data_IF_071245185762
#
_entry.id   IF_071245185762
#
_cell.length_a   1.000
_cell.length_b   1.000
_cell.length_c   1.000
_cell.angle_alpha   90.00
_cell.angle_beta   90.00
_cell.angle_gamma   90.00
#
_symmetry.space_group_name_H-M   'P 1'
#
loop_
_entity.id
_entity.type
_entity.pdbx_description
1 polymer ?
#
# COMPACT_ATOMS: atom_id res chain seq x y z
N UNK A 1 -4.37 46.79 -29.55
CA UNK A 1 -4.37 47.70 -28.61
C UNK A 1 -4.42 46.57 -27.33
N UNK A 2 -3.77 46.88 -26.10
CA UNK A 2 -3.36 45.89 -25.17
C UNK A 2 -4.66 46.15 -24.01
N UNK A 3 -4.77 45.27 -23.25
CA UNK A 3 -5.21 45.26 -22.07
C UNK A 3 -5.30 43.50 -21.31
N UNK A 4 -3.95 43.25 -20.50
CA UNK A 4 -4.02 42.31 -19.20
C UNK A 4 -4.93 42.02 -18.11
N UNK A 5 -5.59 40.88 -18.05
CA UNK A 5 -5.05 40.78 -16.35
C UNK A 5 -6.13 39.35 -15.66
N UNK A 6 -5.85 38.66 -15.18
CA UNK A 6 -6.96 37.92 -14.04
C UNK A 6 -7.86 38.07 -13.64
N UNK A 7 -8.72 36.86 -13.21
CA UNK A 7 -9.52 36.46 -12.28
C UNK A 7 -9.76 34.69 -11.91
N UNK A 8 -9.08 34.51 -10.68
CA UNK A 8 -9.18 33.42 -9.78
C UNK A 8 -10.77 33.49 -9.61
N UNK A 9 -11.25 32.42 -9.15
CA UNK A 9 -12.98 31.77 -8.53
C UNK A 9 -12.61 31.13 -7.55
N UNK A 10 -13.08 32.17 -6.76
CA UNK A 10 -13.47 31.56 -5.08
C UNK A 10 -14.98 30.80 -4.89
N UNK A 11 -14.24 30.17 -3.65
CA UNK A 11 -15.19 29.10 -3.19
C UNK A 11 -15.25 29.18 -1.69
N UNK A 12 -16.24 29.91 -1.16
CA UNK A 12 -16.08 29.62 0.81
C UNK A 12 -17.72 30.35 0.95
N UNK A 13 -18.57 30.46 1.92
CA UNK A 13 -17.78 29.40 3.16
C UNK A 13 -18.52 28.14 3.89
N UNK A 14 -18.11 27.63 5.01
CA UNK A 14 -18.03 27.68 6.68
C UNK A 14 -17.74 26.80 7.09
N UNK A 15 -17.01 26.64 7.94
CA UNK A 15 -17.07 26.39 9.61
C UNK A 15 -15.30 26.49 9.94
N UNK A 16 -15.34 27.44 10.61
CA UNK A 16 -14.32 27.97 11.24
C UNK A 16 -13.34 27.00 12.70
N UNK A 17 -12.14 26.42 12.18
CA UNK A 17 -11.30 25.62 13.24
C UNK A 17 -10.11 26.64 13.23
N UNK A 18 -9.37 26.54 13.98
CA UNK A 18 -8.54 27.89 14.04
C UNK A 18 -6.79 26.98 13.14
N UNK A 19 -6.32 28.15 12.38
CA UNK A 19 -5.23 28.27 12.00
C UNK A 19 -3.82 27.30 11.38
N UNK A 20 -4.05 26.90 10.20
CA UNK A 20 -2.66 27.05 9.04
C UNK A 20 -2.73 27.70 8.63
N UNK A 21 -1.60 28.59 8.69
CA UNK A 21 -0.63 29.41 7.93
C UNK A 21 -0.12 28.50 6.51
N UNK A 22 -0.89 28.41 5.30
CA UNK A 22 -0.37 28.42 4.33
C UNK A 22 1.17 29.06 4.00
N UNK A 23 2.16 28.72 3.93
CA UNK A 23 3.22 29.59 3.75
C UNK A 23 3.68 29.63 2.13
N UNK A 24 3.51 30.34 1.42
CA UNK A 24 3.99 30.29 0.32
C UNK A 24 5.59 30.09 0.37
N UNK A 25 5.53 28.81 -0.35
CA UNK A 25 6.84 28.13 -1.02
C UNK A 25 7.97 28.96 -1.77
N UNK A 26 9.05 29.43 -1.35
CA UNK A 26 10.17 29.97 -2.12
C UNK A 26 11.37 29.21 -3.35
N UNK A 27 11.50 29.56 -3.68
CA UNK A 27 12.58 28.75 -5.09
C UNK A 27 13.49 27.52 -4.82
N UNK A 28 13.23 27.32 -3.54
CA UNK A 28 14.33 26.26 -2.46
C UNK A 28 14.02 25.24 -2.94
N UNK A 29 12.79 24.68 -3.53
CA UNK A 29 11.87 23.47 -3.48
C UNK A 29 11.57 22.70 -4.87
N UNK A 30 13.14 23.00 -5.52
CA UNK A 30 13.64 22.29 -6.63
C UNK A 30 14.00 21.10 -6.11
N UNK A 31 15.21 20.91 -5.75
CA UNK A 31 16.03 19.66 -5.27
C UNK A 31 15.10 18.36 -4.03
N UNK A 32 14.39 19.33 -3.40
CA UNK A 32 13.34 18.79 -2.21
C UNK A 32 12.45 17.75 -3.39
N UNK A 33 11.83 18.15 -4.12
CA UNK A 33 11.11 17.90 -5.29
C UNK A 33 11.44 16.77 -6.29
N UNK A 34 12.47 17.32 -6.81
CA UNK A 34 13.50 15.88 -7.48
C UNK A 34 13.34 14.93 -6.71
N UNK A 35 14.50 14.77 -5.30
CA UNK A 35 14.67 13.70 -4.70
C UNK A 35 13.16 12.87 -4.74
N UNK A 36 12.10 13.67 -4.72
CA UNK A 36 11.03 13.11 -3.95
C UNK A 36 10.62 12.27 -5.76
N UNK A 37 10.87 12.37 -6.84
CA UNK A 37 10.94 11.62 -8.33
C UNK A 37 12.10 10.87 -8.37
N UNK A 38 13.22 10.68 -7.99
CA UNK A 38 14.51 10.43 -8.30
C UNK A 38 14.34 8.97 -7.29
N UNK A 39 13.91 9.19 -5.90
CA UNK A 39 13.79 8.31 -5.42
C UNK A 39 12.24 7.38 -5.57
N UNK A 40 11.58 7.88 -6.15
CA UNK A 40 10.04 6.80 -6.73
C UNK A 40 10.46 5.72 -7.34
N UNK A 41 10.32 4.38 -7.12
CA UNK A 41 10.40 3.44 -8.01
C UNK A 41 8.64 2.60 -7.88
N UNK A 42 8.32 2.87 -6.96
CA UNK A 42 6.97 1.83 -7.43
C UNK A 42 5.76 2.97 -7.48
N UNK A 43 5.80 3.29 -8.80
CA UNK A 43 4.35 3.93 -9.85
C UNK A 43 3.22 3.58 -8.99
N UNK A 44 1.68 3.94 -9.28
CA UNK A 44 0.90 3.54 -8.85
C UNK A 44 -0.53 3.98 -10.06
N UNK A 45 -1.43 2.92 -10.30
CA UNK A 45 -2.54 3.66 -11.39
C UNK A 45 -3.43 4.28 -10.34
N UNK A 46 -3.87 5.40 -11.10
CA UNK A 46 -4.70 5.98 -10.33
C UNK A 46 -6.13 5.91 -11.33
N UNK A 47 -7.22 6.77 -10.69
CA UNK A 47 -7.91 7.41 -11.21
C UNK A 47 -7.54 8.85 -11.91
N UNK A 48 -8.42 9.39 -13.34
CA UNK A 48 -8.24 10.62 -14.22
C UNK A 48 -9.33 11.34 -13.84
N UNK A 49 -10.34 10.83 -13.17
CA UNK A 49 -11.91 11.15 -13.02
C UNK A 49 -12.73 10.55 -12.21
N UNK A 50 -13.21 11.28 -10.99
CA UNK A 50 -14.04 10.09 -10.36
C UNK A 50 -15.48 9.37 -10.69
N UNK A 51 -15.33 7.92 -10.53
CA UNK A 51 -16.66 7.20 -11.04
C UNK A 51 -17.73 6.94 -9.53
N UNK A 52 -18.73 7.87 -10.25
CA UNK A 52 -19.87 7.58 -9.09
C UNK A 52 -21.02 6.77 -9.38
N UNK A 53 -20.81 6.28 -10.34
CA UNK A 53 -21.92 5.14 -10.35
C UNK A 53 -21.10 3.57 -10.35
N UNK A 54 -21.50 3.10 -9.48
CA UNK A 54 -21.63 1.39 -9.28
C UNK A 54 -21.95 0.56 -10.04
N UNK A 55 -23.34 0.91 -10.59
CA UNK A 55 -24.01 0.24 -11.33
C UNK A 55 -23.82 0.09 -12.88
N UNK A 56 -23.34 -1.29 -13.41
CA UNK A 56 -22.89 -1.59 -14.41
C UNK A 56 -23.70 -2.21 -15.79
N UNK A 57 -23.83 -1.59 -16.62
CA UNK A 57 -25.09 -2.34 -17.13
C UNK A 57 -23.89 -3.34 -18.25
N UNK A 58 -24.66 -4.64 -18.05
CA UNK A 58 -23.89 -5.68 -18.82
C UNK A 58 -23.97 -5.68 -20.47
N UNK A 59 -22.81 -6.23 -21.53
CA UNK A 59 -22.52 -6.29 -22.20
C UNK A 59 -22.54 -4.24 -23.05
N UNK A 60 -22.37 -3.25 -22.55
CA UNK A 60 -22.32 -1.64 -22.79
C UNK A 60 -20.61 -1.61 -22.57
N UNK A 61 -20.21 -0.66 -23.21
CA UNK A 61 -18.77 -0.30 -23.49
C UNK A 61 -18.86 0.79 -22.80
N UNK A 62 -17.95 1.24 -21.62
CA UNK A 62 -17.60 2.05 -20.33
C UNK A 62 -16.39 2.49 -20.69
N UNK A 63 -16.18 3.74 -20.37
CA UNK A 63 -14.91 4.87 -20.40
C UNK A 63 -14.12 4.93 -19.04
N UNK A 64 -13.27 4.77 -19.11
CA UNK A 64 -12.38 4.81 -17.80
C UNK A 64 -10.63 5.67 -18.25
N UNK A 65 -10.90 6.69 -17.73
CA UNK A 65 -9.24 7.78 -17.58
C UNK A 65 -8.41 6.92 -16.46
N UNK A 66 -7.42 6.56 -16.59
CA UNK A 66 -6.24 6.24 -15.40
C UNK A 66 -5.39 7.19 -15.45
N UNK A 67 -4.73 7.04 -14.65
CA UNK A 67 -3.31 8.36 -14.42
C UNK A 67 -2.45 7.10 -13.46
N UNK A 68 -0.61 7.32 -14.25
CA UNK A 68 0.49 7.16 -13.62
C UNK A 68 0.82 7.95 -12.61
N UNK A 69 1.40 7.15 -11.36
CA UNK A 69 1.07 8.91 -10.59
C UNK A 69 2.54 7.85 -9.64
N UNK A 70 3.46 8.95 -9.00
CA UNK A 70 4.61 8.13 -7.77
C UNK A 70 3.81 7.94 -6.98
N UNK A 71 4.05 7.28 -5.51
CA UNK A 71 3.83 6.83 -3.98
C UNK A 71 3.18 8.58 -3.55
N UNK A 72 3.43 9.38 -3.94
CA UNK A 72 3.37 10.69 -3.19
C UNK A 72 2.02 11.49 -3.85
N UNK A 73 1.49 10.84 -5.37
CA UNK A 73 0.68 10.99 -6.27
C UNK A 73 0.99 12.40 -7.02
N UNK A 74 2.51 12.06 -7.29
CA UNK A 74 2.78 13.34 -8.14
C UNK A 74 2.63 12.79 -9.71
N UNK A 75 2.52 13.04 -10.42
CA UNK A 75 2.20 12.47 -12.14
C UNK A 75 3.30 12.24 -12.50
N UNK A 76 3.74 10.70 -13.08
CA UNK A 76 4.78 10.19 -13.79
C UNK A 76 4.63 9.24 -14.96
N UNK A 77 5.49 9.37 -15.64
CA UNK A 77 5.84 9.36 -17.30
C UNK A 77 5.01 7.61 -17.88
N UNK A 78 4.91 7.78 -18.40
CA UNK A 78 4.21 6.26 -19.20
C UNK A 78 5.47 6.25 -20.18
N UNK A 79 6.22 4.67 -20.02
CA UNK A 79 7.39 4.39 -20.86
C UNK A 79 6.61 4.52 -22.51
N UNK A 80 7.54 5.17 -23.16
CA UNK A 80 7.48 5.54 -24.86
C UNK A 80 7.36 4.25 -25.34
N UNK A 81 7.17 3.15 -24.90
CA UNK A 81 7.04 1.84 -26.12
C UNK A 81 5.51 1.36 -26.57
N UNK A 82 4.58 3.06 -25.99
CA UNK A 82 3.14 2.98 -26.99
C UNK A 82 1.91 1.95 -26.64
N UNK A 83 2.78 0.57 -25.63
CA UNK A 83 1.45 -0.12 -24.94
C UNK A 83 1.62 0.86 -23.50
N UNK A 84 0.65 1.00 -23.06
CA UNK A 84 0.15 0.97 -21.24
C UNK A 84 0.00 -0.63 -21.32
N UNK A 85 0.53 -1.29 -20.18
CA UNK A 85 0.69 -2.48 -20.49
C UNK A 85 -0.24 -2.95 -18.85
N UNK A 86 -1.51 -2.84 -19.68
CA UNK A 86 -2.57 -3.40 -18.10
C UNK A 86 -3.48 -4.52 -19.25
N UNK A 87 -3.90 -5.48 -18.23
CA UNK A 87 -5.03 -6.38 -18.32
C UNK A 87 -5.72 -5.88 -17.13
N UNK A 88 -7.19 -5.95 -17.53
CA UNK A 88 -8.53 -6.10 -16.94
C UNK A 88 -9.20 -7.35 -16.81
N UNK A 89 -9.13 -7.37 -15.32
CA UNK A 89 -9.56 -8.83 -14.61
C UNK A 89 -10.92 -8.35 -13.40
N UNK A 90 -12.24 -9.19 -14.09
CA UNK A 90 -12.98 -9.08 -12.94
C UNK A 90 -13.22 -9.98 -11.57
N UNK A 91 -13.00 -9.31 -10.80
CA UNK A 91 -12.86 -10.13 -9.50
C UNK A 91 -14.22 -10.30 -8.68
N UNK A 92 -14.94 -11.04 -7.80
CA UNK A 92 -15.50 -11.66 -6.56
C UNK A 92 -14.80 -12.16 -5.46
N UNK A 93 -15.52 -11.30 -4.72
CA UNK A 93 -15.34 -12.26 -3.26
C UNK A 93 -15.99 -13.60 -3.20
N UNK A 94 -14.94 -14.67 -3.28
CA UNK A 94 -15.00 -16.30 -2.58
C UNK A 94 -15.34 -16.85 -1.47
N UNK A 95 -16.35 -17.40 -1.32
CA UNK A 95 -16.71 -18.35 0.08
C UNK A 95 -16.24 -16.94 1.25
N UNK A 96 -16.68 -15.84 0.91
CA UNK A 96 -16.62 -14.84 2.30
C UNK A 96 -14.77 -14.65 2.72
N UNK A 97 -14.03 -15.06 1.99
CA UNK A 97 -12.77 -15.22 2.33
C UNK A 97 -11.15 -14.34 1.74
N UNK A 98 -11.99 -14.45 0.19
CA UNK A 98 -10.23 -13.80 -0.42
C UNK A 98 -11.00 -13.40 -1.86
N UNK A 99 -10.47 -12.42 -2.61
CA UNK A 99 -11.10 -12.26 -4.20
C UNK A 99 -10.23 -12.92 -5.28
N UNK A 100 -11.22 -13.59 -6.23
CA UNK A 100 -10.35 -14.13 -7.24
C UNK A 100 -11.46 -13.91 -8.08
N UNK A 101 -10.89 -14.43 -9.15
CA UNK A 101 -11.56 -14.18 -10.88
C UNK A 101 -12.94 -14.48 -10.92
N UNK A 102 -14.10 -13.87 -11.70
CA UNK A 102 -14.88 -13.94 -11.72
C UNK A 102 -15.24 -15.65 -12.55
N UNK A 103 -16.25 -16.53 -12.34
CA UNK A 103 -16.56 -17.61 -12.82
C UNK A 103 -17.66 -17.21 -13.78
N UNK A 104 -18.33 -16.35 -13.56
CA UNK A 104 -19.66 -16.00 -14.48
C UNK A 104 -19.87 -15.09 -15.64
N UNK A 105 -18.67 -13.70 -15.40
CA UNK A 105 -18.53 -13.25 -16.06
C UNK A 105 -17.18 -12.24 -16.57
N UNK A 106 -17.33 -12.13 -17.19
CA UNK A 106 -15.52 -11.69 -18.24
C UNK A 106 -15.53 -10.60 -17.97
N UNK A 107 -14.53 -9.37 -18.53
CA UNK A 107 -14.70 -8.36 -18.84
C UNK A 107 -13.38 -8.23 -19.93
N UNK A 108 -14.07 -7.61 -21.18
CA UNK A 108 -12.99 -7.16 -21.95
C UNK A 108 -12.77 -5.79 -21.81
N UNK A 109 -11.23 -5.44 -22.40
CA UNK A 109 -10.56 -4.35 -22.38
C UNK A 109 -10.03 -3.79 -23.72
N UNK A 110 -10.50 -2.77 -24.08
CA UNK A 110 -9.25 -1.86 -25.19
C UNK A 110 -8.66 -0.82 -24.84
N UNK A 111 -7.37 -0.07 -25.63
CA UNK A 111 -7.56 0.99 -25.66
C UNK A 111 -8.90 2.02 -26.17
N UNK A 112 -9.04 3.55 -26.05
CA UNK A 112 -9.79 3.77 -26.70
C UNK A 112 -9.40 4.62 -28.14
N UNK A 113 -9.97 3.69 -29.03
CA UNK A 113 -9.65 4.71 -30.52
C UNK A 113 -9.65 6.57 -30.09
N UNK A 114 -8.79 6.85 -30.89
CA UNK A 114 -8.92 8.84 -30.70
C UNK A 114 -10.44 8.74 -31.59
N UNK A 115 -11.53 8.92 -30.95
CA UNK A 115 -12.55 9.39 -32.00
C UNK A 115 -12.00 10.72 -32.63
N UNK A 116 -11.93 10.77 -33.89
CA UNK A 116 -12.02 12.15 -34.32
C UNK A 116 -12.44 12.87 -33.34
N UNK A 117 -11.90 14.23 -33.07
CA UNK A 117 -12.53 14.82 -32.06
C UNK A 117 -12.95 15.65 -32.69
N UNK A 118 -14.12 16.56 -32.13
CA UNK A 118 -15.51 16.96 -32.67
C UNK A 118 -14.40 18.15 -32.78
N UNK A 119 -14.94 18.81 -34.70
CA UNK A 119 -14.04 19.84 -34.47
C UNK A 119 -14.33 21.42 -33.85
N UNK A 120 -14.91 21.23 -32.85
CA UNK A 120 -14.78 22.51 -32.14
C UNK A 120 -13.36 22.96 -30.92
N UNK A 121 -12.92 22.03 -31.05
CA UNK A 121 -11.70 22.12 -30.12
C UNK A 121 -10.10 22.35 -30.88
N UNK A 122 -10.16 22.56 -32.20
CA UNK A 122 -9.18 22.77 -32.88
C UNK A 122 -8.71 24.42 -33.06
N UNK A 123 -8.05 24.72 -31.64
CA UNK A 123 -7.28 26.06 -31.58
C UNK A 123 -5.93 25.45 -30.32
N UNK A 124 -5.03 25.16 -30.88
CA UNK A 124 -3.83 25.92 -30.97
C UNK A 124 -2.76 24.38 -31.04
N UNK A 125 -2.44 24.35 -32.20
CA UNK A 125 -0.80 24.34 -32.37
C UNK A 125 -0.12 23.29 -33.09
N UNK A 126 -0.17 24.06 -34.54
CA UNK A 126 0.38 23.24 -35.99
C UNK A 126 1.98 23.35 -35.59
N UNK A 127 2.46 22.03 -35.81
CA UNK A 127 3.44 22.01 -36.49
C UNK A 127 3.54 20.34 -37.48
N UNK A 128 3.35 20.68 -38.80
CA UNK A 128 3.82 19.17 -39.69
C UNK A 128 5.38 19.11 -39.87
N UNK A 129 6.40 18.16 -40.06
CA UNK A 129 7.51 17.49 -40.41
C UNK A 129 6.70 16.43 -40.96
N UNK A 130 6.35 16.42 -42.35
CA UNK A 130 6.68 14.56 -43.15
C UNK A 130 7.39 14.28 -42.99
N UNK A 131 7.82 12.45 -43.11
CA UNK A 131 9.21 12.16 -43.45
C UNK A 131 8.16 10.53 -44.14
N UNK A 132 8.02 10.52 -45.54
CA UNK A 132 7.55 9.62 -45.88
C UNK A 132 8.57 8.54 -45.34
N UNK A 133 8.21 7.46 -44.90
CA UNK A 133 9.00 6.21 -45.34
C UNK A 133 8.98 4.98 -43.98
N UNK A 134 8.41 5.31 -42.97
CA UNK A 134 8.43 4.24 -41.68
C UNK A 134 6.55 3.54 -41.39
N UNK A 135 6.56 3.14 -41.38
CA UNK A 135 5.12 2.05 -40.61
C UNK A 135 5.46 2.18 -38.87
N UNK A 136 5.63 3.16 -38.33
CA UNK A 136 5.48 3.30 -37.15
C UNK A 136 4.71 4.33 -36.67
N UNK A 137 3.68 4.30 -36.12
CA UNK A 137 2.59 5.20 -35.60
C UNK A 137 3.33 5.53 -34.38
N UNK A 138 3.85 7.08 -34.35
CA UNK A 138 4.03 7.39 -32.80
C UNK A 138 3.75 8.88 -32.66
N UNK A 139 2.31 8.49 -31.52
CA UNK A 139 1.51 9.49 -30.87
C UNK A 139 2.66 10.44 -29.81
N UNK A 140 2.72 11.62 -29.76
CA UNK A 140 2.99 12.32 -28.75
C UNK A 140 1.91 13.21 -28.40
N UNK A 141 1.03 13.04 -27.34
CA UNK A 141 0.58 13.67 -26.77
C UNK A 141 1.30 14.26 -25.74
N UNK A 142 0.86 15.70 -25.82
CA UNK A 142 1.22 16.52 -24.48
C UNK A 142 0.53 16.39 -23.08
N UNK A 143 0.71 15.08 -22.82
CA UNK A 143 0.30 14.79 -21.42
C UNK A 143 0.73 13.31 -21.29
N UNK A 144 1.94 12.31 -21.44
CA UNK A 144 2.44 11.39 -21.38
C UNK A 144 2.05 10.56 -20.01
N UNK A 145 0.82 10.96 -19.11
CA UNK A 145 0.32 10.31 -17.94
C UNK A 145 -0.89 9.90 -17.67
N UNK A 146 -1.84 10.05 -18.64
CA UNK A 146 -3.18 10.00 -18.73
C UNK A 146 -3.32 8.22 -19.93
N UNK A 147 -4.23 7.75 -19.60
CA UNK A 147 -4.61 6.82 -20.68
C UNK A 147 -6.14 6.03 -20.38
N UNK A 148 -6.60 6.70 -21.50
CA UNK A 148 -8.32 6.06 -21.32
C UNK A 148 -8.47 4.90 -22.07
N UNK A 149 -9.50 4.11 -21.26
CA UNK A 149 -9.48 2.53 -21.80
C UNK A 149 -11.35 2.52 -21.59
N UNK A 150 -11.35 1.84 -22.74
CA UNK A 150 -12.76 1.06 -22.66
C UNK A 150 -13.34 -0.18 -22.29
N UNK A 151 -13.92 -0.30 -21.41
CA UNK A 151 -14.28 -2.20 -20.90
C UNK A 151 -15.69 -2.18 -21.00
N UNK A 152 -15.60 -3.58 -20.73
CA UNK A 152 -16.99 -4.33 -21.17
C UNK A 152 -17.12 -5.39 -20.57
N UNK A 153 -18.44 -5.23 -19.45
CA UNK A 153 -18.44 -6.81 -19.00
C UNK A 153 -19.42 -7.71 -19.76
N UNK A 154 -18.91 -8.83 -19.93
CA UNK A 154 -20.08 -10.24 -20.40
C UNK A 154 -20.14 -10.43 -19.60
N UNK A 155 -21.07 -11.51 -19.68
CA UNK A 155 -22.09 -12.81 -18.67
C UNK A 155 -23.71 -12.78 -19.34
N UNK A 156 -24.34 -13.36 -17.82
CA UNK A 156 -25.50 -14.34 -18.17
C UNK A 156 -26.46 -13.92 -16.66
N UNK A 157 -25.29 -13.85 -15.69
CA UNK A 157 -26.17 -13.68 -14.52
C UNK A 157 -25.50 -11.85 -13.69
N UNK A 158 -26.85 -11.64 -14.07
CA UNK A 158 -27.29 -10.07 -12.96
C UNK A 158 -27.96 -10.08 -11.79
N UNK A 159 -27.28 -10.77 -10.84
CA UNK A 159 -27.95 -10.67 -9.38
C UNK A 159 -27.44 -8.99 -8.76
N UNK A 160 -28.27 -8.38 -8.58
CA UNK A 160 -27.88 -7.67 -8.07
C UNK A 160 -27.40 -7.09 -7.00
N UNK A 161 -27.17 -8.49 -5.64
CA UNK A 161 -26.62 -8.68 -4.47
C UNK A 161 -24.97 -8.89 -4.72
N UNK A 162 -24.80 -9.23 -6.25
CA UNK A 162 -23.58 -9.70 -6.19
C UNK A 162 -22.41 -8.40 -6.74
N UNK A 163 -21.15 -8.50 -5.61
CA UNK A 163 -20.42 -7.40 -5.91
C UNK A 163 -19.22 -7.86 -6.76
N UNK A 164 -18.62 -7.10 -7.49
CA UNK A 164 -18.03 -7.58 -8.83
C UNK A 164 -16.82 -6.10 -8.53
N UNK A 165 -15.81 -6.65 -8.81
CA UNK A 165 -14.71 -5.72 -8.13
C UNK A 165 -13.41 -5.71 -9.79
N UNK A 166 -13.20 -4.48 -11.03
CA UNK A 166 -12.51 -4.54 -11.73
C UNK A 166 -10.87 -4.03 -11.44
N UNK A 167 -10.25 -5.17 -11.60
CA UNK A 167 -8.82 -5.12 -11.54
C UNK A 167 -7.76 -5.07 -12.70
N UNK A 168 -7.29 -3.42 -12.69
CA UNK A 168 -6.23 -3.45 -13.86
C UNK A 168 -4.93 -3.62 -13.10
N UNK A 169 -4.42 -5.20 -13.88
CA UNK A 169 -3.07 -5.56 -13.17
C UNK A 169 -1.86 -5.43 -14.29
N UNK A 170 -1.14 -4.88 -14.19
CA UNK A 170 0.20 -4.24 -15.06
C UNK A 170 0.41 -5.55 -16.08
N UNK A 171 0.53 -5.85 -17.15
CA UNK A 171 1.04 -7.39 -17.92
C UNK A 171 1.72 -7.80 -18.00
N UNK A 172 3.50 -7.10 -16.53
CA UNK A 172 3.87 -8.09 -15.91
C UNK A 172 3.37 -8.72 -14.66
N UNK A 173 3.18 -9.86 -14.66
CA UNK A 173 2.43 -10.28 -12.98
C UNK A 173 3.27 -9.80 -12.12
N UNK A 174 3.20 -9.86 -11.08
CA UNK A 174 3.89 -9.49 -9.84
C UNK A 174 5.06 -10.34 -9.25
N UNK A 175 4.96 -11.61 -9.55
CA UNK A 175 5.75 -12.26 -10.59
C UNK A 175 7.14 -12.27 -11.15
N UNK A 176 7.03 -11.89 -12.60
CA UNK A 176 7.61 -11.44 -13.92
C UNK A 176 8.39 -10.26 -13.10
N UNK A 177 7.94 -9.22 -12.08
CA UNK A 177 8.24 -7.99 -11.97
C UNK A 177 9.88 -8.54 -11.14
N UNK A 178 10.04 -9.23 -10.76
CA UNK A 178 11.64 -9.13 -10.32
C UNK A 178 12.45 -9.55 -11.04
N UNK A 179 12.34 -9.85 -12.73
CA UNK A 179 13.01 -9.83 -13.62
C UNK A 179 13.45 -8.66 -14.57
N UNK A 180 12.47 -7.83 -14.62
CA UNK A 180 12.10 -6.84 -15.84
C UNK A 180 12.93 -5.85 -15.18
N UNK A 181 13.47 -4.39 -16.36
CA UNK A 181 13.89 -4.00 -15.94
C UNK A 181 12.75 -2.49 -15.75
N UNK A 182 11.55 -2.70 -16.41
CA UNK A 182 10.54 -1.38 -16.28
C UNK A 182 9.94 -1.50 -15.16
N UNK A 183 9.70 -0.45 -14.33
CA UNK A 183 9.16 -0.13 -13.55
C UNK A 183 7.39 -0.60 -13.51
N UNK A 184 7.04 -1.42 -13.46
CA UNK A 184 5.68 -1.89 -13.37
C UNK A 184 4.69 -1.09 -12.15
N UNK A 185 3.75 -0.87 -12.14
CA UNK A 185 3.12 0.14 -11.45
C UNK A 185 2.33 -1.10 -10.69
N UNK A 186 1.67 -0.38 -8.94
CA UNK A 186 0.73 -1.43 -8.32
C UNK A 186 -0.23 -1.30 -9.31
N UNK A 187 -1.10 -2.17 -8.99
CA UNK A 187 -2.60 -2.89 -9.71
C UNK A 187 -3.34 -2.00 -8.73
N UNK A 188 -4.64 -1.69 -9.97
CA UNK A 188 -5.67 -0.75 -9.35
C UNK A 188 -7.06 -1.47 -9.43
N UNK A 189 -7.70 -2.04 -8.17
CA UNK A 189 -8.60 -2.53 -8.13
C UNK A 189 -10.12 -1.62 -7.89
N UNK A 190 -10.98 -1.51 -8.58
CA UNK A 190 -12.10 -0.83 -8.07
C UNK A 190 -13.24 -1.19 -7.81
N UNK A 191 -14.03 -0.75 -7.01
CA UNK A 191 -15.33 -1.45 -6.69
C UNK A 191 -16.14 -0.74 -5.73
N UNK A 192 -17.23 -1.38 -5.08
CA UNK A 192 -17.79 -2.52 -5.75
C UNK A 192 -18.17 -2.03 -6.80
N UNK A 193 -18.97 -3.19 -8.05
CA UNK A 193 -19.81 -3.00 -8.91
C UNK A 193 -20.87 -3.78 -8.75
N UNK A 194 -22.22 -3.61 -9.17
CA UNK A 194 -23.46 -4.22 -9.24
C UNK A 194 -23.74 -4.56 -10.68
N UNK A 195 -24.09 -5.62 -11.54
CA UNK A 195 -23.93 -5.63 -12.59
C UNK A 195 -26.01 -5.81 -13.03
N UNK A 196 -26.23 -5.12 -14.45
CA UNK A 196 -27.56 -5.04 -14.36
C UNK A 196 -27.77 -5.15 -15.60
N UNK A 197 -28.98 -6.03 -16.06
CA UNK A 197 -29.66 -6.68 -17.06
C UNK A 197 -30.29 -5.72 -18.27
N UNK A 198 -30.78 -5.04 -17.58
CA UNK A 198 -31.93 -4.05 -18.39
C UNK A 198 -32.25 -2.91 -18.03
N UNK A 199 -32.71 -1.73 -18.72
CA UNK A 199 -33.45 -0.60 -18.12
C UNK A 199 -34.78 -0.45 -17.51
N UNK A 200 -34.62 -0.50 -16.43
CA UNK A 200 -36.12 -0.55 -15.95
C UNK A 200 -36.61 1.01 -16.99
N UNK A 201 -37.77 0.45 -17.48
CA UNK A 201 -38.88 1.39 -18.23
C UNK A 201 -39.49 2.07 -17.45
N UNK A 202 -38.76 2.60 -16.00
CA UNK A 202 -39.32 3.79 -15.64
C UNK A 202 -38.71 5.32 -15.76
N UNK A 203 -38.83 5.92 -16.65
CA UNK A 203 -39.09 7.48 -17.06
C UNK A 203 -39.93 8.15 -15.79
N UNK A 204 -38.71 7.40 -14.78
CA UNK A 204 -38.79 8.05 -13.54
C UNK A 204 -37.54 9.24 -13.49
N UNK A 205 -37.75 10.61 -14.49
CA UNK A 205 -36.35 11.12 -13.70
C UNK A 205 -36.84 10.92 -11.89
N UNK A 206 -35.56 10.20 -11.46
CA UNK A 206 -34.95 10.70 -10.63
C UNK A 206 -34.65 11.82 -10.31
N UNK A 207 -35.38 12.79 -9.04
CA UNK A 207 -34.45 13.88 -8.98
C UNK A 207 -33.04 13.83 -9.02
N UNK A 208 -32.10 14.84 -9.42
CA UNK A 208 -30.65 15.06 -9.68
C UNK A 208 -30.71 15.29 -7.78
N UNK A 209 -30.45 14.31 -7.33
CA UNK A 209 -29.96 13.73 -6.03
C UNK A 209 -28.39 14.19 -5.53
N UNK A 210 -28.40 15.75 -5.58
CA UNK A 210 -27.13 16.09 -5.74
C UNK A 210 -25.82 15.81 -4.61
N UNK A 211 -26.38 15.23 -3.41
CA UNK A 211 -26.09 14.32 -2.20
C UNK A 211 -26.46 12.92 -2.05
N UNK A 212 -26.56 11.91 -2.48
CA UNK A 212 -26.58 10.56 -2.46
C UNK A 212 -25.77 10.43 -1.22
N UNK A 213 -25.38 10.51 0.29
CA UNK A 213 -24.43 9.76 1.09
C UNK A 213 -24.36 8.26 1.33
N UNK A 214 -25.28 7.78 0.63
CA UNK A 214 -24.94 6.28 0.95
C UNK A 214 -23.58 5.64 0.31
N UNK A 215 -23.03 5.48 1.43
CA UNK A 215 -21.43 4.86 1.08
C UNK A 215 -21.86 3.52 0.05
N UNK A 216 -22.72 2.71 -0.17
CA UNK A 216 -23.08 1.22 -0.47
C UNK A 216 -22.81 1.78 -2.37
N UNK A 217 -23.19 2.94 -2.48
CA UNK A 217 -23.48 3.25 -4.08
C UNK A 217 -21.83 3.60 -4.62
N UNK A 218 -21.05 4.51 -4.10
CA UNK A 218 -19.42 4.67 -4.44
C UNK A 218 -18.57 3.49 -4.48
N UNK A 219 -18.01 4.08 -5.90
CA UNK A 219 -16.97 3.37 -6.27
C UNK A 219 -15.73 4.01 -6.03
N UNK A 220 -14.98 2.74 -5.21
CA UNK A 220 -13.60 2.70 -4.23
C UNK A 220 -12.23 2.72 -4.98
N UNK A 221 -11.24 3.23 -4.70
CA UNK A 221 -10.15 2.66 -5.10
C UNK A 221 -9.60 1.92 -4.17
N UNK A 222 -8.97 0.43 -4.45
CA UNK A 222 -8.50 -0.54 -3.66
C UNK A 222 -6.87 -0.75 -4.35
N UNK A 223 -6.15 -1.52 -3.41
CA UNK A 223 -5.01 -2.51 -3.88
C UNK A 223 -5.42 -3.94 -4.22
N UNK A 224 -4.90 -4.62 -4.53
CA UNK A 224 -5.32 -5.99 -4.95
C UNK A 224 -3.96 -6.74 -4.68
N UNK A 225 -3.60 -6.63 -3.20
CA UNK A 225 -2.27 -7.78 -2.68
C UNK A 225 -2.35 -9.45 -3.46
N UNK A 226 -1.56 -9.52 -3.70
CA UNK A 226 -1.63 -11.27 -3.77
C UNK A 226 -1.65 -12.18 -2.49
N UNK A 227 -2.47 -13.17 -2.17
CA UNK A 227 -2.42 -13.99 -1.38
C UNK A 227 -1.36 -15.43 -1.57
N UNK A 228 -0.31 -16.59 -0.96
CA UNK A 228 0.26 -17.14 -1.28
C UNK A 228 -0.26 -18.42 -2.54
N UNK A 229 -1.61 -18.32 -2.71
CA UNK A 229 -2.50 -19.29 -3.56
C UNK A 229 -2.55 -18.54 -4.92
N UNK A 230 -1.93 -18.95 -5.92
CA UNK A 230 -2.62 -18.07 -7.18
C UNK A 230 -3.56 -17.84 -7.90
N UNK A 231 -3.91 -16.24 -7.71
CA UNK A 231 -5.39 -15.81 -8.15
C UNK A 231 -5.58 -15.47 -7.14
N UNK A 232 -5.50 -15.84 -5.92
CA UNK A 232 -6.18 -15.36 -4.61
C UNK A 232 -5.83 -14.17 -4.23
N UNK A 233 -6.89 -12.91 -4.12
CA UNK A 233 -5.91 -11.66 -3.57
C UNK A 233 -6.95 -10.75 -2.15
N UNK A 234 -6.18 -10.46 -1.84
CA UNK A 234 -7.05 -9.55 -0.79
C UNK A 234 -6.89 -8.07 -0.90
N UNK A 235 -7.97 -7.09 -0.33
CA UNK A 235 -8.25 -5.70 -1.28
C UNK A 235 -8.05 -4.88 -0.02
N UNK A 236 -7.25 -3.39 -0.55
CA UNK A 236 -7.05 -2.67 0.20
C UNK A 236 -7.52 -1.16 -0.22
N UNK A 237 -8.48 -0.43 0.64
CA UNK A 237 -8.77 0.61 0.32
C UNK A 237 -7.39 1.45 0.84
N UNK A 238 -7.09 2.72 -0.45
CA UNK A 238 -6.09 3.79 0.05
C UNK A 238 -7.17 4.80 0.13
N UNK A 239 -7.13 5.89 0.83
CA UNK A 239 -7.70 7.24 1.19
C UNK A 239 -6.41 8.40 0.99
N UNK A 240 -6.30 8.36 -0.22
CA UNK A 240 -5.16 9.96 0.12
C UNK A 240 -5.16 10.83 0.38
N UNK A 241 -6.66 11.03 0.70
CA UNK A 241 -6.67 12.79 1.44
C UNK A 241 -6.93 12.34 3.42
N UNK A 242 -6.14 10.94 3.57
CA UNK A 242 -5.88 10.66 5.08
C UNK A 242 -4.67 10.80 5.34
N UNK A 243 -3.67 11.59 3.98
CA UNK A 243 -2.17 11.43 4.08
C UNK A 243 -1.64 10.19 4.61
N UNK A 244 -0.31 10.50 5.30
CA UNK A 244 0.33 9.38 5.50
C UNK A 244 0.03 7.67 5.76
N UNK A 245 -0.95 7.89 6.86
CA UNK A 245 -1.57 6.54 7.10
C UNK A 245 -2.97 6.02 6.41
N UNK A 246 -3.10 7.14 4.84
CA UNK A 246 -4.29 6.51 4.24
C UNK A 246 -4.01 5.58 2.79
N UNK A 247 -2.55 5.03 3.16
CA UNK A 247 -1.88 4.50 1.91
C UNK A 247 -1.21 3.20 2.10
N UNK A 248 -1.02 2.18 1.15
CA UNK A 248 -0.23 1.17 0.93
C UNK A 248 1.23 1.78 0.73
N UNK A 249 2.38 1.65 1.60
CA UNK A 249 3.99 1.95 1.44
C UNK A 249 4.53 0.82 1.09
N UNK A 250 5.72 1.32 0.14
CA UNK A 250 6.46 0.06 -0.30
C UNK A 250 7.12 -0.93 0.49
N UNK A 251 7.65 -0.58 1.77
CA UNK A 251 7.91 -1.59 2.44
C UNK A 251 6.95 -2.88 2.73
N UNK A 252 5.85 -2.39 3.28
CA UNK A 252 4.86 -3.37 3.68
C UNK A 252 4.51 -4.00 2.59
N UNK A 253 4.53 -3.49 0.77
CA UNK A 253 4.69 -4.78 0.00
C UNK A 253 5.66 -5.60 -0.17
N UNK A 254 6.76 -5.15 0.17
CA UNK A 254 7.97 -5.83 0.45
C UNK A 254 8.06 -7.15 1.34
N UNK A 255 7.24 -6.37 2.64
CA UNK A 255 7.22 -7.53 4.00
C UNK A 255 6.38 -8.67 3.56
N UNK A 256 5.24 -7.87 3.12
CA UNK A 256 3.94 -9.02 2.37
C UNK A 256 4.33 -9.90 1.47
N UNK A 257 5.08 -9.24 0.50
CA UNK A 257 5.86 -10.52 -0.57
C UNK A 257 6.34 -11.71 0.55
N UNK A 258 7.51 -11.40 0.95
CA UNK A 258 8.75 -12.23 1.94
C UNK A 258 7.34 -12.97 2.95
N UNK A 259 6.40 -12.37 3.69
CA UNK A 259 5.31 -13.39 4.47
C UNK A 259 5.01 -14.61 3.65
N UNK A 260 3.81 -14.07 2.44
CA UNK A 260 3.14 -15.09 1.68
C UNK A 260 4.12 -16.31 1.22
N UNK A 261 5.35 -15.53 0.76
CA UNK A 261 6.26 -16.71 0.35
C UNK A 261 6.62 -17.64 1.11
N UNK A 262 7.27 -17.10 2.81
CA UNK A 262 7.59 -18.05 3.99
C UNK A 262 6.01 -18.57 4.38
N UNK A 263 4.58 -18.46 3.89
CA UNK A 263 3.88 -19.55 4.08
C UNK A 263 3.44 -20.29 3.24
N UNK A 264 4.34 -20.62 1.73
CA UNK A 264 4.00 -21.06 1.11
C UNK A 264 5.32 -22.44 1.33
N UNK A 265 6.19 -21.99 1.65
CA UNK A 265 7.25 -22.79 2.34
C UNK A 265 6.71 -23.65 3.45
N UNK A 266 5.95 -23.21 4.42
CA UNK A 266 5.76 -23.70 5.46
C UNK A 266 4.61 -22.86 6.39
N UNK A 267 3.65 -22.86 6.33
CA UNK A 267 1.99 -22.71 6.93
C UNK A 267 2.17 -22.32 7.94
N UNK A 268 2.98 -22.99 9.43
CA UNK A 268 3.03 -23.06 10.38
C UNK A 268 4.13 -21.60 10.74
N UNK A 269 4.74 -21.36 10.14
CA UNK A 269 5.92 -20.60 10.15
C UNK A 269 5.76 -19.28 11.22
N UNK A 270 4.64 -18.75 11.55
CA UNK A 270 3.90 -17.55 12.89
C UNK A 270 3.45 -18.43 13.98
N UNK A 271 3.13 -19.88 14.25
CA UNK A 271 2.12 -20.51 14.71
C UNK A 271 2.56 -19.72 16.00
N UNK A 272 1.55 -19.59 16.79
CA UNK A 272 1.59 -19.13 18.17
C UNK A 272 2.06 -17.88 18.61
N UNK A 273 2.98 -17.51 17.21
CA UNK A 273 3.90 -16.12 17.53
C UNK A 273 2.84 -14.54 18.40
N UNK A 274 3.49 -13.73 18.74
CA UNK A 274 2.97 -12.50 19.21
C UNK A 274 3.28 -12.01 18.33
N UNK A 275 2.61 -10.80 17.59
CA UNK A 275 3.39 -10.16 16.48
C UNK A 275 2.59 -8.89 16.80
N UNK A 276 3.35 -7.36 17.01
CA UNK A 276 2.92 -6.26 16.60
C UNK A 276 3.10 -5.35 15.20
N UNK A 277 2.29 -4.97 14.72
CA UNK A 277 2.52 -4.30 13.02
C UNK A 277 2.42 -2.80 14.23
N UNK A 278 3.52 -2.06 13.90
CA UNK A 278 3.09 -0.65 14.23
C UNK A 278 3.06 0.11 13.16
N UNK A 279 2.36 1.28 13.49
CA UNK A 279 1.88 1.94 12.69
C UNK A 279 1.78 1.52 11.33
N UNK A 280 0.55 0.33 11.22
CA UNK A 280 -0.11 -0.21 10.65
C UNK A 280 -0.62 0.73 9.70
N UNK A 281 -0.81 1.75 9.43
CA UNK A 281 -1.61 2.29 8.37
C UNK A 281 -3.36 2.12 7.77
N UNK A 282 -2.90 1.78 6.90
CA UNK A 282 -4.24 0.33 6.27
C UNK A 282 -4.37 -0.47 6.78
N UNK A 283 -3.19 -1.46 7.62
CA UNK A 283 -3.48 -2.69 8.33
C UNK A 283 -2.56 -3.92 6.98
N UNK A 284 -1.94 -3.37 6.06
CA UNK A 284 -1.61 -4.43 4.93
C UNK A 284 -0.72 -5.74 5.40
N UNK A 285 0.08 -5.67 6.49
CA UNK A 285 0.94 -6.32 6.93
C UNK A 285 0.54 -7.36 7.57
N UNK A 286 -0.53 -6.65 9.10
CA UNK A 286 -0.70 -7.53 10.03
C UNK A 286 -2.07 -8.25 9.52
N UNK A 287 -3.25 -7.45 8.47
CA UNK A 287 -4.33 -8.12 7.73
C UNK A 287 -4.08 -9.39 7.01
N UNK A 288 -2.89 -9.23 5.90
CA UNK A 288 -2.33 -10.51 5.57
C UNK A 288 -1.80 -11.52 5.68
N UNK A 289 -1.11 -11.39 6.85
CA UNK A 289 -1.08 -12.36 7.96
C UNK A 289 -1.81 -13.14 8.65
N UNK A 290 -2.94 -12.36 9.11
CA UNK A 290 -3.74 -13.00 9.76
C UNK A 290 -5.39 -13.53 8.88
N UNK A 291 -5.41 -13.15 7.46
CA UNK A 291 -5.81 -13.93 6.63
C UNK A 291 -5.33 -15.09 5.43
N UNK A 292 -3.81 -14.99 5.57
CA UNK A 292 -3.49 -16.19 5.22
C UNK A 292 -3.22 -17.05 6.28
N UNK A 293 -3.26 -16.58 7.59
CA UNK A 293 -3.33 -18.45 8.83
C UNK A 293 -4.45 -18.40 8.75
N UNK A 294 -6.14 -18.03 8.25
CA UNK A 294 -7.05 -18.19 8.25
C UNK A 294 -7.17 -19.22 7.24
N UNK A 295 -6.76 -18.67 6.00
CA UNK A 295 -6.99 -19.33 4.48
C UNK A 295 -5.84 -21.02 4.80
N UNK A 296 -5.24 -20.77 5.45
CA UNK A 296 -4.22 -22.14 5.69
C UNK A 296 -5.35 -23.03 7.11
N UNK A 297 -6.14 -22.74 7.87
CA UNK A 297 -6.91 -23.40 9.08
C UNK A 297 -6.14 -23.46 10.12
N UNK A 298 -4.76 -22.87 10.57
CA UNK A 298 -4.06 -22.64 11.52
C UNK A 298 -4.48 -23.18 12.79
N UNK A 299 -4.26 -24.00 13.36
CA UNK A 299 -4.97 -24.35 14.90
C UNK A 299 -4.54 -23.44 16.00
N UNK A 300 -3.56 -23.04 15.94
CA UNK A 300 -2.91 -22.07 16.77
C UNK A 300 -2.51 -20.86 16.01
N UNK A 301 -2.96 -19.69 15.28
CA UNK A 301 -2.82 -18.85 14.12
C UNK A 301 -1.83 -17.90 15.73
N UNK A 302 -0.83 -16.94 14.94
CA UNK A 302 0.00 -16.01 15.45
C UNK A 302 -1.27 -14.65 15.99
N UNK A 303 -1.18 -14.19 17.24
CA UNK A 303 -1.66 -13.23 17.97
C UNK A 303 -1.09 -11.81 17.06
N UNK A 304 -2.32 -11.28 16.31
CA UNK A 304 -1.83 -9.79 15.85
C UNK A 304 -2.54 -8.45 16.32
N UNK A 305 -1.38 -7.59 16.72
CA UNK A 305 -1.87 -6.49 17.07
C UNK A 305 -1.46 -5.23 16.66
N UNK A 306 -2.57 -4.63 15.27
CA UNK A 306 -2.30 -3.72 14.90
C UNK A 306 -1.99 -2.71 15.25
N UNK A 307 -1.52 -1.27 15.22
CA UNK A 307 -1.25 -0.04 15.90
C UNK A 307 -1.20 1.01 15.47
N UNK A 308 -1.77 2.20 15.61
CA UNK A 308 -1.46 3.55 14.60
C UNK A 308 -2.06 4.22 15.95
N UNK A 309 -2.02 5.96 15.26
CA UNK A 309 -2.99 7.27 15.49
C UNK A 309 -4.19 6.45 15.42
N UNK A 310 -5.36 7.08 16.32
CA UNK A 310 -6.55 7.24 16.50
C UNK A 310 -7.20 7.21 14.63
N UNK A 311 -6.74 8.64 14.47
CA UNK A 311 -7.31 8.89 12.92
C UNK A 311 -6.93 8.16 11.73
N UNK A 312 -5.95 6.89 12.18
CA UNK A 312 -5.90 6.00 10.91
C UNK A 312 -6.95 4.44 11.27
N UNK A 313 -7.16 4.22 12.66
CA UNK A 313 -7.90 2.80 12.98
C UNK A 313 -9.45 3.21 12.10
N UNK A 314 -9.90 4.07 11.81
CA UNK A 314 -11.10 3.73 10.93
C UNK A 314 -10.87 2.89 9.84
N UNK A 315 -9.97 3.18 8.95
CA UNK A 315 -9.66 2.89 7.39
C UNK A 315 -9.09 1.66 7.63
N UNK A 316 -8.33 1.14 8.77
CA UNK A 316 -7.69 0.01 9.02
C UNK A 316 -8.82 -1.14 9.58
N UNK A 317 -9.58 -0.58 10.25
CA UNK A 317 -10.87 -1.62 10.65
C UNK A 317 -11.66 -1.52 9.01
N UNK A 318 -11.73 -0.46 8.40
CA UNK A 318 -12.81 -0.73 7.02
C UNK A 318 -11.89 -2.06 6.07
N UNK A 319 -10.43 -1.63 5.98
CA UNK A 319 -9.82 -2.67 5.50
C UNK A 319 -9.41 -3.95 5.97
N UNK A 320 -9.97 -4.39 7.38
CA UNK A 320 -10.34 -5.57 8.22
C UNK A 320 -11.94 -6.39 7.66
N UNK A 321 -12.73 -5.59 7.71
CA UNK A 321 -14.56 -5.67 7.31
C UNK A 321 -13.85 -6.05 6.02
N UNK A 322 -13.51 -5.38 4.81
CA UNK A 322 -13.53 -5.26 3.73
C UNK A 322 -13.22 -7.22 2.86
N UNK A 323 -12.36 -7.54 3.72
CA UNK A 323 -11.28 -8.95 3.57
C UNK A 323 -12.20 -9.86 4.49
N UNK A 324 -13.35 -9.49 5.61
CA UNK A 324 -14.20 -10.36 5.72
C UNK A 324 -13.57 -11.17 7.68
N UNK A 325 -12.15 -10.34 7.71
CA UNK A 325 -11.57 -10.92 8.59
C UNK A 325 -12.16 -10.68 10.20
N UNK A 326 -12.73 -11.83 10.95
CA UNK A 326 -13.55 -11.30 12.46
C UNK A 326 -12.49 -10.58 13.19
N UNK A 327 -13.16 -9.56 14.25
CA UNK A 327 -12.30 -9.31 15.07
C UNK A 327 -12.60 -10.98 16.61
N UNK A 328 -11.10 -10.47 16.87
CA UNK A 328 -11.15 -11.86 17.73
C UNK A 328 -9.42 -11.94 18.70
N UNK A 329 -9.57 -12.55 19.52
CA UNK A 329 -8.09 -12.68 20.26
C UNK A 329 -7.04 -12.51 19.65
N UNK A 330 -7.14 -12.78 18.27
CA UNK A 330 -5.94 -13.10 17.57
C UNK A 330 -6.01 -12.31 16.87
N UNK A 331 -6.95 -11.03 16.34
CA UNK A 331 -6.26 -9.91 15.71
C UNK A 331 -7.26 -9.15 16.48
N UNK A 332 -6.45 -7.86 16.58
CA UNK A 332 -6.93 -6.59 17.24
C UNK A 332 -6.33 -5.49 16.76
N UNK A 333 -7.22 -4.35 16.98
CA UNK A 333 -6.49 -2.82 16.27
C UNK A 333 -6.63 -1.94 17.32
N UNK A 334 -5.25 -1.54 17.71
CA UNK A 334 -5.44 -0.80 19.01
C UNK A 334 -4.94 0.88 18.63
N UNK A 335 -5.33 1.52 19.42
CA UNK A 335 -4.22 3.50 19.50
C UNK A 335 -3.08 3.04 20.10
N UNK A 336 -1.61 3.44 19.71
CA UNK A 336 -0.05 3.51 20.21
C UNK A 336 0.35 4.91 19.22
N UNK A 337 0.11 6.01 20.09
CA UNK A 337 1.50 6.90 20.13
C UNK A 337 2.46 6.78 20.55
N UNK A 338 3.28 7.40 19.47
CA UNK A 338 4.63 7.02 19.30
C UNK A 338 5.39 7.63 21.03
N UNK A 339 6.13 7.10 21.64
CA UNK A 339 6.66 7.65 23.19
C UNK A 339 5.68 7.24 24.32
N UNK A 340 4.30 7.05 23.65
CA UNK A 340 3.26 6.90 25.23
C UNK A 340 3.58 5.35 25.74
N UNK A 341 4.32 5.55 26.75
CA UNK A 341 4.70 4.50 28.05
C UNK A 341 2.95 3.74 28.32
N UNK A 342 1.85 4.41 28.33
CA UNK A 342 0.36 4.57 28.75
C UNK A 342 0.09 3.34 27.99
N UNK A 343 0.24 3.78 26.28
CA UNK A 343 -0.26 3.25 25.05
C UNK A 343 0.28 1.84 24.81
N UNK A 344 1.25 2.41 25.84
CA UNK A 344 2.31 0.58 25.55
C UNK A 344 1.86 0.10 26.11
N UNK A 345 1.77 0.22 27.73
CA UNK A 345 1.63 -0.58 28.65
C UNK A 345 -0.40 -1.08 28.88
N UNK A 346 -1.27 -0.27 27.89
CA UNK A 346 -2.56 -0.92 27.70
C UNK A 346 -2.61 -1.80 27.03
N UNK A 347 -1.97 -1.88 25.33
CA UNK A 347 -1.74 -2.94 24.81
C UNK A 347 -0.93 -4.19 25.39
N UNK A 348 -0.01 -4.32 26.38
CA UNK A 348 0.88 -5.47 26.94
C UNK A 348 -0.32 -5.77 28.49
N UNK A 349 -1.36 -4.98 29.00
CA UNK A 349 -1.83 -5.49 30.23
C UNK A 349 -2.35 -6.77 29.82
N UNK A 350 -1.59 -8.05 31.02
CA UNK A 350 -2.42 -9.62 31.08
C UNK A 350 -2.06 -9.80 29.87
N UNK A 351 -0.83 -9.26 29.16
CA UNK A 351 -0.56 -10.49 27.56
C UNK A 351 0.63 -10.57 27.64
N UNK A 352 1.52 -11.60 27.19
CA UNK A 352 2.43 -11.91 26.94
C UNK A 352 3.48 -10.95 25.84
N UNK A 353 4.57 -10.81 26.26
CA UNK A 353 5.74 -10.00 25.53
C UNK A 353 5.34 -10.41 24.13
N UNK A 354 5.61 -9.50 22.94
CA UNK A 354 5.49 -9.77 21.57
C UNK A 354 7.30 -10.35 21.28
N UNK A 355 7.05 -11.50 20.04
CA UNK A 355 7.76 -11.92 19.45
C UNK A 355 8.50 -10.93 18.27
N UNK A 356 7.91 -10.72 18.31
CA UNK A 356 7.84 -9.64 16.67
C UNK A 356 7.53 -8.33 16.65
N UNK A 357 8.04 -7.33 15.75
CA UNK A 357 7.64 -5.83 15.97
C UNK A 357 7.80 -5.72 14.38
N UNK A 358 6.78 -5.49 13.27
CA UNK A 358 6.83 -5.29 12.06
C UNK A 358 6.66 -3.39 11.70
N UNK A 359 7.56 -3.20 10.93
CA UNK A 359 7.45 -1.67 10.85
C UNK A 359 7.71 -1.35 9.49
N UNK A 360 6.78 -0.68 9.11
CA UNK A 360 6.44 0.18 6.97
C UNK A 360 6.62 1.36 7.08
N UNK A 361 7.94 1.88 6.40
CA UNK A 361 7.71 3.29 6.15
C UNK A 361 7.85 4.52 7.25
N UNK A 362 7.79 4.44 8.52
CA UNK A 362 7.60 5.46 9.59
C UNK A 362 8.95 6.57 9.65
N UNK A 363 9.33 6.39 8.49
CA UNK A 363 10.86 7.46 9.01
C UNK A 363 10.54 8.71 7.55
N UNK A 364 10.01 9.69 8.16
CA UNK A 364 9.69 10.96 7.20
C UNK A 364 9.73 11.83 8.03
N UNK A 365 9.28 12.46 9.50
CA UNK A 365 9.37 13.42 9.98
C UNK A 365 10.47 13.55 11.19
N UNK A 366 11.69 14.05 11.22
CA UNK A 366 12.66 14.22 12.22
C UNK A 366 12.23 14.99 13.38
N UNK A 367 11.36 14.99 13.49
CA UNK A 367 10.68 16.03 15.12
C UNK A 367 10.01 14.46 15.30
N UNK A 368 10.29 13.51 15.19
CA UNK A 368 8.78 12.23 15.60
C UNK A 368 9.79 10.95 15.92
N UNK A 369 11.08 11.34 15.80
CA UNK A 369 12.85 10.38 16.10
C UNK A 369 12.93 10.05 17.46
N UNK A 370 12.82 11.08 18.35
CA UNK A 370 12.85 10.55 19.75
C UNK A 370 11.85 9.77 20.37
N UNK A 371 10.34 9.84 20.31
CA UNK A 371 9.41 9.47 20.11
C UNK A 371 9.25 8.38 19.75
N UNK A 372 9.80 7.88 18.52
CA UNK A 372 10.00 6.27 18.16
C UNK A 372 10.84 5.77 18.55
N UNK A 373 12.06 6.36 18.73
CA UNK A 373 13.17 5.75 18.86
C UNK A 373 12.72 4.97 20.49
N UNK A 374 12.42 6.22 21.28
CA UNK A 374 11.37 6.04 22.67
C UNK A 374 10.58 4.47 22.52
N UNK A 375 9.80 4.73 21.41
CA UNK A 375 9.02 3.43 21.34
C UNK A 375 9.23 2.23 21.09
N UNK A 376 10.63 2.24 20.34
CA UNK A 376 11.40 0.90 19.90
C UNK A 376 12.07 0.31 21.81
N UNK A 377 12.71 1.23 22.12
CA UNK A 377 13.03 0.75 23.38
C UNK A 377 12.34 0.29 24.49
N UNK A 378 11.34 0.93 24.60
CA UNK A 378 10.61 0.74 25.37
C UNK A 378 9.93 -1.00 25.58
N UNK A 379 9.37 -1.14 24.21
CA UNK A 379 8.67 -2.39 23.47
C UNK A 379 10.09 -3.60 23.55
N UNK A 380 11.29 -3.28 23.37
CA UNK A 380 12.39 -4.18 23.17
C UNK A 380 12.88 -4.52 25.07
N UNK A 381 12.45 -3.64 26.15
CA UNK A 381 12.81 -3.20 26.81
C UNK A 381 11.59 -4.37 28.04
N UNK A 382 10.60 -4.75 27.64
CA UNK A 382 9.41 -5.65 28.08
C UNK A 382 9.54 -7.07 27.68
N UNK A 383 10.66 -7.46 26.35
CA UNK A 383 11.11 -8.46 26.23
C UNK A 383 12.73 -8.24 25.53
N UNK A 384 13.59 -8.57 25.91
CA UNK A 384 15.27 -8.94 25.49
C UNK A 384 15.15 -9.45 24.22
N UNK A 385 14.30 -10.52 23.81
CA UNK A 385 14.00 -11.76 22.61
C UNK A 385 13.56 -10.92 21.61
N UNK A 386 12.60 -9.36 21.93
CA UNK A 386 11.75 -9.23 21.19
C UNK A 386 12.72 -8.50 19.70
N UNK A 387 12.20 -9.43 18.70
CA UNK A 387 13.39 -8.56 17.60
C UNK A 387 12.10 -7.64 16.49
N UNK A 388 12.21 -6.16 16.39
CA UNK A 388 11.59 -5.06 15.79
C UNK A 388 12.51 -5.43 14.04
N UNK A 389 11.58 -5.70 13.21
CA UNK A 389 12.12 -5.73 11.61
C UNK A 389 11.26 -4.53 11.30
N UNK A 390 12.32 -3.22 11.05
CA UNK A 390 11.79 -1.85 9.90
C UNK A 390 12.64 -2.47 8.56
N UNK A 391 10.94 -2.02 7.50
CA UNK A 391 11.78 -1.62 6.55
C UNK A 391 10.96 -0.27 6.19
N UNK A 392 12.14 0.59 5.59
CA UNK A 392 12.49 2.35 5.01
C UNK A 392 12.52 2.13 3.87
N UNK A 393 12.44 2.79 2.66
CA UNK A 393 12.52 3.65 1.88
C UNK A 393 13.00 5.08 2.07
N UNK A 394 14.17 5.32 1.06
CA UNK A 394 14.58 7.00 1.56
C UNK A 394 13.97 7.58 0.34
N UNK A 395 13.33 8.88 0.83
CA UNK A 395 12.31 9.42 -0.30
C UNK A 395 12.99 11.25 -0.10
N UNK A 396 13.09 11.43 0.89
CA UNK A 396 13.01 13.31 0.58
C UNK A 396 14.39 13.44 1.80
N UNK A 397 14.22 12.70 3.01
CA UNK A 397 15.52 12.85 4.06
C UNK A 397 16.64 13.43 3.58
N UNK A 398 17.56 14.33 4.40
CA UNK A 398 18.75 14.71 3.79
C UNK A 398 19.11 13.33 4.60
N UNK A 399 20.80 12.92 4.21
CA UNK A 399 21.57 12.09 5.16
C UNK A 399 21.93 12.25 6.28
N UNK A 400 22.24 13.37 6.55
CA UNK A 400 22.28 13.93 7.80
C UNK A 400 21.58 13.41 8.80
N UNK A 401 19.87 13.87 8.43
CA UNK A 401 19.08 13.19 9.00
C UNK A 401 18.58 11.58 9.30
N UNK A 402 18.53 11.11 8.17
CA UNK A 402 19.36 10.12 8.41
C UNK A 402 19.75 9.02 9.38
N UNK A 403 20.89 10.14 9.51
CA UNK A 403 22.77 9.36 10.47
C UNK A 403 21.53 10.10 11.80
N UNK A 404 20.79 10.87 11.76
CA UNK A 404 20.70 11.54 13.28
C UNK A 404 19.80 10.08 13.79
N UNK A 405 19.22 9.56 12.89
CA UNK A 405 17.90 8.98 13.32
C UNK A 405 19.01 7.12 13.72
N UNK A 406 19.54 6.97 12.82
CA UNK A 406 20.32 5.81 12.94
C UNK A 406 21.27 5.76 13.94
N UNK A 407 22.44 6.84 13.96
CA UNK A 407 23.50 7.23 15.21
C UNK A 407 22.46 6.91 16.19
N UNK A 408 21.59 8.00 16.72
CA UNK A 408 21.10 7.90 18.33
C UNK A 408 19.94 6.21 18.34
N UNK A 409 19.77 5.83 17.49
CA UNK A 409 19.11 4.23 17.48
C UNK A 409 20.17 3.42 18.15
N UNK A 410 21.16 3.59 17.16
CA UNK A 410 22.43 2.76 17.81
C UNK A 410 23.10 3.12 18.93
N UNK A 411 22.64 4.11 19.86
CA UNK A 411 23.07 4.34 21.36
C UNK A 411 22.45 3.56 22.34
N UNK A 412 21.22 2.68 21.79
CA UNK A 412 20.28 2.79 22.28
C UNK A 412 19.93 1.08 22.20
N UNK A 413 20.02 0.87 21.00
CA UNK A 413 19.68 -0.57 20.28
C UNK A 413 20.65 -0.99 19.44
N UNK A 414 20.68 -2.42 18.93
CA UNK A 414 21.43 -2.90 18.32
C UNK A 414 20.65 -3.19 16.74
N UNK A 415 21.25 -2.50 15.77
CA UNK A 415 20.70 -2.03 14.38
C UNK A 415 21.75 -3.07 13.60
N UNK A 416 20.69 -3.74 13.03
CA UNK A 416 21.42 -4.86 11.62
C UNK A 416 20.66 -3.86 10.52
N UNK A 417 21.51 -4.08 8.68
CA UNK A 417 20.64 -4.84 7.98
C UNK A 417 20.13 -5.84 7.40
N UNK A 418 19.35 -6.03 6.59
CA UNK A 418 18.99 -7.09 6.76
C UNK A 418 18.98 -7.10 4.96
N UNK A 419 19.40 -8.17 4.09
CA UNK A 419 18.62 -9.03 2.82
C UNK A 419 17.04 -9.58 3.08
N UNK A 420 16.52 -9.81 2.03
CA UNK A 420 15.55 -10.70 2.08
C UNK A 420 15.53 -12.42 3.19
N UNK A 421 16.66 -12.96 2.58
CA UNK A 421 17.16 -14.18 3.10
C UNK A 421 17.16 -13.84 4.85
N UNK A 422 17.93 -13.50 5.16
CA UNK A 422 18.32 -12.59 6.70
C UNK A 422 16.85 -12.53 7.52
N UNK A 423 15.95 -11.82 6.47
CA UNK A 423 14.56 -11.45 7.06
C UNK A 423 14.03 -12.54 7.43
N UNK A 424 13.72 -13.65 6.29
CA UNK A 424 13.00 -14.84 6.44
C UNK A 424 13.78 -15.86 7.65
N UNK A 425 14.85 -15.96 7.66
CA UNK A 425 15.58 -16.66 8.55
C UNK A 425 15.04 -16.00 10.08
N UNK A 426 14.33 -15.26 10.17
CA UNK A 426 14.35 -14.53 11.99
C UNK A 426 13.16 -15.62 12.04
N UNK A 427 12.60 -16.27 11.40
CA UNK A 427 11.36 -17.15 11.74
C UNK A 427 11.20 -18.04 11.52
N UNK A 428 12.50 -18.82 11.15
CA UNK A 428 12.83 -20.22 11.43
C UNK A 428 13.82 -20.59 12.14
N UNK A 429 14.15 -21.83 12.67
CA UNK A 429 15.66 -22.57 13.27
C UNK A 429 16.64 -22.43 12.69
N UNK A 430 17.94 -22.17 13.13
CA UNK A 430 19.21 -21.91 12.27
C UNK A 430 19.45 -23.70 11.73
N UNK A 431 18.60 -24.22 11.07
CA UNK A 431 18.77 -25.83 10.53
C UNK A 431 19.17 -25.83 9.13
N UNK A 432 19.89 -26.67 8.83
CA UNK A 432 19.90 -27.08 7.66
C UNK A 432 19.13 -27.16 6.72
N UNK A 433 17.61 -27.10 7.32
CA UNK A 433 16.57 -27.17 6.68
C UNK A 433 16.19 -25.96 6.40
N UNK A 434 15.67 -25.09 6.84
CA UNK A 434 16.09 -23.44 6.54
C UNK A 434 16.56 -22.99 5.81
N UNK A 435 17.93 -23.27 5.73
CA UNK A 435 18.71 -22.88 4.52
C UNK A 435 18.64 -22.95 3.42
N UNK A 436 17.63 -23.89 2.86
CA UNK A 436 17.15 -24.78 1.72
C UNK A 436 15.89 -24.14 1.28
N UNK A 437 14.91 -23.85 2.59
CA UNK A 437 13.75 -23.03 2.68
C UNK A 437 13.63 -21.43 2.15
N UNK A 438 14.59 -20.72 2.73
CA UNK A 438 14.79 -19.46 2.38
C UNK A 438 15.75 -18.94 1.24
N UNK A 439 16.84 -20.30 0.54
CA UNK A 439 17.69 -20.08 -0.10
C UNK A 439 17.32 -19.14 -1.17
N UNK A 440 16.14 -19.38 -2.29
CA UNK A 440 15.84 -18.71 -3.39
C UNK A 440 15.40 -17.43 -3.04
N UNK A 441 15.28 -16.67 -1.78
CA UNK A 441 15.15 -15.49 -1.65
C UNK A 441 16.42 -14.46 -1.79
N UNK A 442 17.79 -15.37 -2.15
CA UNK A 442 19.27 -14.60 -2.55
C UNK A 442 19.46 -14.24 -3.84
N UNK A 443 18.33 -14.72 -4.28
CA UNK A 443 18.31 -13.99 -5.98
C UNK A 443 17.73 -12.82 -6.27
N UNK A 444 16.30 -13.04 -5.29
CA UNK A 444 15.53 -11.74 -5.57
C UNK A 444 16.58 -10.62 -5.57
N UNK A 445 15.67 -9.95 -6.66
CA UNK A 445 15.97 -8.19 -6.91
C UNK A 445 15.42 -7.43 -6.19
N UNK A 446 13.99 -8.00 -5.23
CA UNK A 446 13.23 -6.81 -4.85
C UNK A 446 13.59 -5.87 -4.37
N UNK A 447 14.51 -5.54 -3.15
CA UNK A 447 15.01 -4.89 -2.16
C UNK A 447 15.89 -3.58 -3.23
N UNK A 448 16.44 -3.94 -4.62
CA UNK A 448 17.08 -3.22 -5.65
C UNK A 448 16.15 -2.50 -6.31
N UNK A 449 14.73 -3.48 -6.16
CA UNK A 449 14.00 -2.74 -7.59
C UNK A 449 12.97 -1.58 -6.77
N UNK A 450 12.65 -2.10 -5.33
CA UNK A 450 11.79 -0.87 -4.95
C UNK A 450 12.57 -0.07 -3.95
N UNK A 451 13.63 0.10 -3.61
CA UNK A 451 14.63 1.02 -3.27
C UNK A 451 14.59 0.80 -1.50
N UNK A 452 13.98 -0.27 -1.16
CA UNK A 452 13.49 -0.31 0.28
C UNK A 452 14.94 -1.28 0.89
N UNK A 453 15.22 -0.89 2.05
CA UNK A 453 16.22 -1.42 3.52
C UNK A 453 15.66 -2.03 4.34
N UNK A 454 15.79 -2.84 4.91
CA UNK A 454 15.05 -3.64 6.14
C UNK A 454 16.24 -3.43 6.90
N UNK A 455 16.03 -3.36 8.44
CA UNK A 455 16.76 -2.99 8.97
C UNK A 455 16.34 -4.47 10.43
N UNK A 456 17.21 -5.27 11.28
CA UNK A 456 16.89 -5.92 12.44
C UNK A 456 16.90 -4.73 13.41
N UNK A 457 16.30 -4.84 14.54
CA UNK A 457 16.41 -3.84 15.93
C UNK A 457 16.53 -4.66 16.71
N UNK A 458 17.59 -4.86 17.74
CA UNK A 458 17.24 -5.48 18.72
C UNK A 458 17.63 -5.38 20.08
N UNK A 459 17.43 -5.68 21.66
CA UNK A 459 18.11 -5.26 22.51
C UNK A 459 19.70 -5.19 22.55
N UNK A 460 20.01 -4.02 22.83
CA UNK A 460 21.43 -4.06 23.14
C UNK A 460 21.94 -4.02 24.44
N UNK A 461 23.22 -4.99 24.50
CA UNK A 461 23.55 -6.04 25.97
C UNK A 461 24.72 -4.94 26.11
N UNK A 462 24.07 -3.65 27.74
CA UNK A 462 25.23 -3.03 27.93
C UNK A 462 26.29 -3.84 28.70
N UNK A 463 27.99 -3.66 28.39
CA UNK A 463 29.08 -4.40 29.04
C UNK A 463 29.19 -3.59 30.23
N UNK A 464 28.53 -2.82 30.95
CA UNK A 464 28.83 -2.34 32.15
C UNK A 464 27.73 -3.19 33.40
N UNK A 465 27.17 -3.68 32.97
CA UNK A 465 26.19 -4.86 34.12
C UNK A 465 26.87 -6.06 34.74
N UNK A 466 27.70 -6.34 34.34
CA UNK A 466 28.44 -7.38 34.32
C UNK A 466 29.64 -7.13 35.77
N UNK A 467 29.75 -6.36 36.10
CA UNK A 467 31.39 -5.95 37.20
C UNK A 467 30.33 -5.89 38.08
N UNK A 468 28.83 -5.81 38.58
CA UNK A 468 28.26 -5.66 39.82
C UNK A 468 27.59 -6.82 40.45
N UNK A 469 27.61 -8.02 39.98
CA UNK A 469 27.46 -9.15 40.31
C UNK A 469 28.15 -10.35 40.66
N UNK A 470 29.63 -9.75 40.46
CA UNK A 470 31.02 -11.09 40.98
C UNK A 470 31.54 -10.37 42.12
N UNK A 471 31.12 -9.24 42.80
CA UNK A 471 32.20 -8.97 44.40
C UNK A 471 31.50 -9.06 45.80
N UNK A 472 30.49 -10.03 46.21
CA UNK A 472 29.79 -10.29 46.94
C UNK A 472 29.51 -11.46 47.64
N UNK A 473 30.35 -12.62 47.39
CA UNK A 473 30.51 -13.84 47.54
C UNK A 473 31.66 -14.49 48.13
N UNK A 474 32.27 -13.48 49.03
CA UNK A 474 33.43 -13.82 50.54
C UNK A 474 33.41 -13.66 51.41
N UNK A 475 33.24 -13.52 52.41
CA UNK A 475 33.79 -13.75 53.79
C UNK A 475 31.90 -13.74 54.40
N UNK A 476 31.09 -14.98 54.74
CA UNK A 476 31.62 -15.43 56.19
C UNK A 476 31.61 -16.53 56.82
N UNK A 477 32.59 -17.09 57.47
CA UNK A 477 32.23 -18.67 58.55
C UNK A 477 31.22 -18.85 59.20
#
# INVERSE_FOLDING_TARGET
MLITSTHTIDLSPSIRKKGFHQRQVSTTNTHFKQALYRNSRVHRITLGSLLRESKLKINTWNSIDLKLVTELGLPAQIPNSGQFPVTCQLLQLRHGQYYALSQTNSIECRLAEEEETDSWCQQTSTLSLINENDEFFSFQTTNNNLVRLQYKINGSSCNNEEEFYIHFEPNQSERDRIHSKDKSPLSLCLGPFQLCCQESSDLHVQPLVMWDDNAKNTVNMYRALPLPKESHYMLFQELWDNGTPGKLWDSALVMNHVFNTLAEVDKHYLCGRRIMDLSAGIGAIGLTIAQTSRLNNIQNPPQIVMTDLEEALPLMKSNQQLNNIPESNFVSIQRLEWGSLTDIDQIMRGHRAFDFILISDVLYNTKDFPALINTFRQLVEKNRYTVIIMGYKPRGLKQCEEDLFFDECRTHLRLETLDLESFARQFFDNSPSTDKKVAFLRKSKLLQMTGVCLYKITHKKNKFQMHHLNSNTLYKL
#
